data_IF_282741278474
#
_entry.id   IF_282741278474
#
_cell.length_a   1.000
_cell.length_b   1.000
_cell.length_c   1.000
_cell.angle_alpha   90.00
_cell.angle_beta   90.00
_cell.angle_gamma   90.00
#
_symmetry.space_group_name_H-M   'P 1'
#
loop_
_entity.id
_entity.type
_entity.pdbx_description
1 polymer ?
#
# COMPACT_ATOMS: atom_id res chain seq x y z
N UNK A 1 -10.57 26.10 12.31
CA UNK A 1 -9.99 24.98 11.61
C UNK A 1 -8.98 24.21 12.46
N UNK A 2 -9.48 23.09 12.68
CA UNK A 2 -8.75 21.77 12.90
C UNK A 2 -7.42 21.80 12.53
N UNK A 3 -6.10 22.08 12.80
CA UNK A 3 -5.17 21.10 12.13
C UNK A 3 -5.35 19.93 11.77
N UNK A 4 -5.52 19.05 10.41
CA UNK A 4 -5.57 18.25 10.25
C UNK A 4 -4.17 17.89 10.76
N UNK A 5 -4.34 16.76 11.54
CA UNK A 5 -2.61 16.49 11.74
C UNK A 5 -1.81 16.06 10.80
N UNK A 6 -0.37 16.97 10.97
CA UNK A 6 0.31 16.81 10.18
C UNK A 6 0.79 15.71 9.52
N UNK A 7 0.16 14.93 8.52
CA UNK A 7 0.84 13.74 8.04
C UNK A 7 1.96 13.87 7.79
N UNK A 8 2.64 13.35 8.91
CA UNK A 8 4.40 13.30 8.62
C UNK A 8 5.15 12.04 7.80
N UNK A 9 5.71 12.13 7.07
CA UNK A 9 6.17 11.00 6.25
C UNK A 9 7.08 10.12 7.61
N UNK A 10 6.92 8.82 7.00
CA UNK A 10 7.33 7.99 7.62
C UNK A 10 9.07 8.02 7.96
N UNK A 11 9.40 8.74 6.63
CA UNK A 11 10.57 8.75 6.60
C UNK A 11 11.65 10.14 7.19
N UNK A 12 10.39 10.90 7.48
CA UNK A 12 10.80 12.37 7.96
C UNK A 12 10.98 11.77 9.56
N UNK A 13 10.50 10.95 10.43
CA UNK A 13 10.57 10.23 11.65
C UNK A 13 11.41 9.05 12.07
N UNK A 14 12.49 9.03 12.68
CA UNK A 14 13.46 8.30 12.72
C UNK A 14 13.17 6.89 13.38
N UNK A 15 12.27 7.27 14.76
CA UNK A 15 11.07 6.34 15.49
C UNK A 15 10.55 5.84 14.28
N UNK A 16 9.39 6.22 13.36
CA UNK A 16 8.72 5.51 12.51
C UNK A 16 9.01 4.98 11.75
N UNK A 17 10.58 5.61 10.93
CA UNK A 17 11.40 4.39 10.19
C UNK A 17 11.80 3.23 10.83
N UNK A 18 12.66 3.48 11.99
CA UNK A 18 13.12 2.36 12.57
C UNK A 18 11.96 0.83 12.64
N UNK A 19 10.56 1.46 13.26
CA UNK A 19 9.85 0.29 13.12
C UNK A 19 9.37 -0.24 12.02
N UNK A 20 9.23 0.91 10.78
CA UNK A 20 9.05 0.33 9.31
C UNK A 20 9.92 -0.90 8.95
N UNK A 21 11.57 -0.85 9.63
CA UNK A 21 11.99 -1.54 8.63
C UNK A 21 12.40 -2.97 10.01
N UNK A 22 12.54 -2.63 11.10
CA UNK A 22 12.15 -3.83 11.93
C UNK A 22 11.07 -4.46 11.71
N UNK A 23 10.03 -4.12 10.89
CA UNK A 23 8.67 -5.05 10.60
C UNK A 23 9.29 -5.86 9.41
N UNK A 24 9.99 -5.14 8.57
CA UNK A 24 10.41 -5.61 6.94
C UNK A 24 11.61 -6.79 6.90
N UNK A 25 12.59 -6.59 8.07
CA UNK A 25 13.72 -7.70 8.50
C UNK A 25 13.02 -8.35 9.16
N UNK A 26 12.19 -8.41 10.05
CA UNK A 26 12.02 -9.26 10.88
C UNK A 26 11.25 -10.12 10.48
N UNK A 27 10.11 -9.81 9.67
CA UNK A 27 9.40 -10.73 8.71
C UNK A 27 10.37 -11.65 7.78
N UNK A 28 11.37 -10.99 7.23
CA UNK A 28 12.41 -11.95 6.19
C UNK A 28 13.46 -12.23 7.28
N UNK A 29 13.77 -11.88 8.37
CA UNK A 29 14.16 -13.01 9.23
C UNK A 29 13.27 -14.80 9.53
N UNK A 30 12.13 -14.13 10.11
CA UNK A 30 10.92 -15.43 10.50
C UNK A 30 10.65 -16.26 9.44
N UNK A 31 10.98 -15.70 8.07
CA UNK A 31 10.81 -16.46 7.16
C UNK A 31 11.76 -17.54 6.87
N UNK A 32 13.05 -16.56 7.06
CA UNK A 32 14.75 -17.28 6.73
C UNK A 32 14.97 -18.56 7.80
N UNK A 33 14.27 -18.48 9.23
CA UNK A 33 14.38 -19.18 9.85
C UNK A 33 13.47 -20.15 10.10
N UNK A 34 12.45 -19.93 9.46
CA UNK A 34 11.49 -21.26 9.03
C UNK A 34 11.76 -22.02 8.05
N UNK A 35 12.66 -21.43 7.00
CA UNK A 35 13.08 -21.77 5.58
C UNK A 35 14.72 -22.82 6.03
N UNK A 36 15.09 -22.36 6.82
CA UNK A 36 16.61 -22.57 7.46
C UNK A 36 17.56 -23.06 6.45
N UNK A 37 17.88 -21.60 5.84
CA UNK A 37 18.80 -21.32 4.63
C UNK A 37 18.51 -20.18 3.64
N UNK A 38 19.66 -19.48 3.33
CA UNK A 38 19.52 -18.19 2.11
C UNK A 38 18.29 -18.38 1.92
N UNK A 39 17.79 -16.66 1.57
CA UNK A 39 16.10 -16.83 0.85
C UNK A 39 17.01 -16.43 -0.69
N UNK A 40 16.17 -16.31 -1.42
CA UNK A 40 16.29 -15.95 -2.78
C UNK A 40 15.29 -14.55 -3.43
N UNK A 41 15.57 -13.79 -4.17
CA UNK A 41 14.91 -12.52 -3.98
C UNK A 41 13.71 -12.55 -4.28
N UNK A 42 13.19 -13.73 -5.23
CA UNK A 42 11.78 -14.31 -5.36
C UNK A 42 10.88 -14.41 -3.73
N UNK A 43 11.78 -14.98 -3.10
CA UNK A 43 11.35 -15.60 -1.37
C UNK A 43 11.15 -14.15 -0.84
N UNK A 44 12.52 -13.35 -0.68
CA UNK A 44 12.23 -11.51 -0.26
C UNK A 44 11.30 -10.86 -0.92
N UNK A 45 11.36 -10.88 -2.08
CA UNK A 45 9.76 -10.37 -2.78
C UNK A 45 8.59 -10.96 -2.35
N UNK A 46 8.08 -12.31 -2.09
CA UNK A 46 6.84 -12.58 -1.51
C UNK A 46 6.57 -11.96 -0.30
N UNK A 47 7.51 -12.75 0.56
CA UNK A 47 7.61 -11.69 2.37
C UNK A 47 7.19 -10.45 2.09
N UNK A 48 7.53 -9.08 1.15
CA UNK A 48 6.98 -7.95 1.05
C UNK A 48 6.34 -7.92 0.60
N UNK A 49 5.30 -9.20 -0.16
CA UNK A 49 3.73 -8.72 -1.04
C UNK A 49 3.01 -9.26 0.43
N UNK A 50 3.43 -10.01 1.08
CA UNK A 50 2.57 -10.57 2.47
C UNK A 50 2.13 -9.51 3.59
N UNK A 51 3.36 -8.69 3.45
CA UNK A 51 3.65 -7.68 4.47
C UNK A 51 2.49 -6.44 4.28
N UNK A 52 2.77 -6.05 2.75
CA UNK A 52 1.32 -5.35 1.87
C UNK A 52 0.51 -5.50 2.05
N UNK A 53 -0.01 -6.87 1.99
CA UNK A 53 -1.43 -6.97 2.23
C UNK A 53 -2.09 -7.08 3.56
N UNK A 54 -0.83 -7.14 4.49
CA UNK A 54 -1.32 -7.16 6.06
C UNK A 54 -1.18 -5.77 6.08
N UNK A 55 -0.81 -4.80 5.69
CA UNK A 55 -0.76 -3.21 5.98
C UNK A 55 -1.84 -3.02 5.02
N UNK A 56 -2.16 -3.30 4.53
CA UNK A 56 -3.46 -2.84 3.14
C UNK A 56 -4.47 -3.84 4.38
N UNK A 57 -4.86 -4.57 4.29
CA UNK A 57 -6.10 -5.36 5.35
C UNK A 57 -6.24 -4.48 6.56
N UNK A 58 -5.27 -4.23 7.26
CA UNK A 58 -5.18 -3.24 8.74
C UNK A 58 -5.26 -1.76 8.46
N UNK A 59 -4.88 -1.19 7.36
CA UNK A 59 -5.91 0.25 6.62
C UNK A 59 -6.88 0.14 6.24
N UNK A 60 -7.30 -0.81 6.09
CA UNK A 60 -9.04 -1.23 6.07
C UNK A 60 -9.75 -1.29 6.80
N UNK A 61 -9.02 -1.90 7.88
CA UNK A 61 -9.85 -1.89 9.77
C UNK A 61 -9.55 -0.73 10.14
N UNK A 62 -8.71 -0.21 10.00
CA UNK A 62 -8.48 1.12 10.70
C UNK A 62 -9.53 2.53 10.09
N UNK A 63 -9.53 2.35 8.94
CA UNK A 63 -10.60 3.03 7.95
C UNK A 63 -12.11 3.06 8.74
N UNK A 64 -12.31 1.80 8.94
CA UNK A 64 -13.56 1.36 9.57
C UNK A 64 -14.30 1.89 11.27
N UNK A 65 -13.19 2.05 11.49
CA UNK A 65 -12.70 2.66 12.60
C UNK A 65 -12.55 3.97 12.76
N UNK A 66 -11.92 5.03 12.03
CA UNK A 66 -11.76 5.57 12.28
C UNK A 66 -13.11 6.65 12.27
N UNK A 67 -13.25 7.36 13.34
CA UNK A 67 -14.27 8.60 12.89
C UNK A 67 -14.24 9.11 11.60
N UNK A 68 -15.38 9.11 10.93
CA UNK A 68 -16.42 9.43 9.42
C UNK A 68 -15.48 11.05 9.64
N UNK A 69 -14.86 11.18 8.32
CA UNK A 69 -14.07 12.74 7.74
C UNK A 69 -15.45 13.57 7.71
N UNK A 70 -15.54 14.54 8.44
CA UNK A 70 -16.28 15.81 8.23
C UNK A 70 -16.60 15.93 6.55
N UNK A 71 -17.49 15.52 5.50
CA UNK A 71 -17.81 15.55 4.50
C UNK A 71 -17.41 14.26 3.52
N UNK A 72 -16.72 13.51 3.83
CA UNK A 72 -16.97 12.05 3.63
C UNK A 72 -17.34 11.28 4.48
N UNK A 73 -18.81 10.64 4.34
CA UNK A 73 -19.44 9.70 5.42
C UNK A 73 -18.61 8.90 6.14
N UNK A 74 -17.46 8.14 5.03
CA UNK A 74 -17.03 7.37 5.60
C UNK A 74 -14.94 7.87 5.48
N UNK A 75 -14.19 7.00 5.99
CA UNK A 75 -12.56 7.25 5.19
C UNK A 75 -12.23 6.56 3.93
N UNK A 76 -12.01 7.17 3.12
CA UNK A 76 -11.75 6.57 2.08
C UNK A 76 -10.26 5.24 1.87
N UNK A 77 -11.33 4.23 2.03
CA UNK A 77 -10.30 3.05 1.91
C UNK A 77 -9.32 2.98 1.28
N UNK A 78 -8.07 1.79 1.11
CA UNK A 78 -7.52 1.43 0.33
C UNK A 78 -8.23 0.89 -1.04
N UNK A 79 -8.77 -0.10 -1.04
CA UNK A 79 -10.13 -0.77 -1.55
C UNK A 79 -10.74 0.63 -2.81
N UNK A 80 -11.19 1.58 -2.15
CA UNK A 80 -11.77 3.12 -2.44
C UNK A 80 -11.10 3.45 -3.27
N UNK A 81 -9.79 4.30 -3.09
CA UNK A 81 -8.63 4.30 -3.51
C UNK A 81 -8.52 3.64 -5.39
N UNK A 82 -7.90 2.87 -4.85
CA UNK A 82 -7.91 1.40 -5.92
C UNK A 82 -9.02 1.88 -7.25
N UNK A 83 -10.38 1.07 -6.23
CA UNK A 83 -11.58 1.46 -7.39
C UNK A 83 -11.83 2.63 -8.05
N UNK A 84 -11.66 3.57 -7.33
CA UNK A 84 -10.98 5.06 -8.28
C UNK A 84 -10.46 5.15 -9.00
N UNK A 85 -9.15 5.04 -8.64
CA UNK A 85 -8.27 5.29 -9.64
C UNK A 85 -8.20 3.60 -11.05
N UNK A 86 -8.68 3.13 -11.01
CA UNK A 86 -8.92 1.81 -12.03
C UNK A 86 -9.93 2.62 -12.72
N UNK A 87 -11.05 3.09 -12.15
CA UNK A 87 -12.20 4.28 -13.16
C UNK A 87 -11.53 4.96 -13.76
N UNK A 88 -10.75 5.61 -13.28
CA UNK A 88 -10.08 6.76 -13.99
C UNK A 88 -9.13 6.51 -14.79
N UNK A 89 -8.29 5.34 -14.55
CA UNK A 89 -7.78 4.62 -15.91
C UNK A 89 -7.97 4.40 -17.02
N UNK A 90 -9.48 3.32 -16.39
CA UNK A 90 -10.51 2.90 -17.49
C UNK A 90 -11.20 4.35 -18.44
N UNK A 91 -11.28 5.33 -18.02
CA UNK A 91 -12.23 6.37 -18.51
C UNK A 91 -11.22 7.09 -19.33
N UNK A 92 -9.65 7.41 -19.12
CA UNK A 92 -8.60 7.88 -19.92
C UNK A 92 -8.33 7.03 -21.05
N UNK A 93 -8.45 5.68 -21.15
CA UNK A 93 -7.89 4.42 -22.06
C UNK A 93 -9.15 5.18 -22.85
N UNK A 94 -10.82 4.85 -22.31
CA UNK A 94 -11.70 5.06 -23.27
C UNK A 94 -11.95 6.56 -24.48
N UNK A 95 -11.18 7.65 -23.47
CA UNK A 95 -11.00 8.77 -24.19
C UNK A 95 -9.88 9.01 -24.80
N UNK A 96 -9.45 7.94 -25.36
CA UNK A 96 -7.56 7.50 -26.11
C UNK A 96 -6.70 8.66 -25.38
N UNK A 97 -6.68 9.19 -24.32
CA UNK A 97 -5.50 10.18 -24.01
C UNK A 97 -4.47 9.14 -23.31
N UNK A 98 -4.69 7.85 -23.18
CA UNK A 98 -3.65 6.86 -22.61
C UNK A 98 -3.90 5.29 -23.70
N UNK A 99 -2.45 4.57 -23.83
CA UNK A 99 -2.75 3.32 -24.61
C UNK A 99 -3.13 2.25 -23.55
N UNK A 100 -3.55 1.31 -24.21
CA UNK A 100 -3.52 -0.39 -23.51
C UNK A 100 -2.50 -0.34 -22.72
N UNK A 101 -0.69 -0.24 -23.68
CA UNK A 101 0.44 -0.67 -22.83
C UNK A 101 0.27 0.60 -21.24
N UNK A 102 0.20 1.76 -21.30
CA UNK A 102 0.24 2.28 -20.61
C UNK A 102 -0.86 1.92 -19.02
N UNK A 103 -2.29 1.60 -19.72
CA UNK A 103 -3.02 1.05 -18.97
C UNK A 103 -2.16 -0.09 -17.92
N UNK A 104 -1.62 -1.10 -18.74
CA UNK A 104 -1.10 -2.46 -18.07
C UNK A 104 0.31 -1.72 -17.23
N UNK A 105 0.93 -0.70 -17.67
CA UNK A 105 2.16 -0.38 -16.84
C UNK A 105 1.58 0.47 -15.48
N UNK A 106 0.06 1.33 -15.81
CA UNK A 106 -0.34 1.63 -14.22
C UNK A 106 -1.23 0.69 -13.25
N UNK A 107 -1.54 0.12 -13.89
CA UNK A 107 -2.11 -0.92 -13.24
C UNK A 107 -1.78 -2.46 -12.31
N UNK A 108 -0.41 -2.76 -13.45
CA UNK A 108 -0.38 -4.12 -13.17
C UNK A 108 1.49 -3.75 -13.02
N UNK A 109 2.00 -3.09 -13.70
CA UNK A 109 3.82 -2.44 -13.31
C UNK A 109 4.14 -3.42 -14.54
N UNK A 110 3.97 -4.00 -15.77
CA UNK A 110 3.84 -4.31 -16.73
C UNK A 110 4.90 -3.42 -17.35
N UNK A 111 6.04 -4.26 -18.09
CA UNK A 111 6.91 -3.40 -19.34
C UNK A 111 6.37 -3.41 -20.59
#
# INVERSE_FOLDING_TARGET
MGDLGSYRNVFDDQNEFNKLNELILGAIQEFSDYRKGNLTYGEIMFVLECILDSLRGTSEKDAKTAHRFKNLGEAPTFTTLLSISSRLVETLVKKGVIGSEEEAFILHGEE
#
